data_IF_293953833352
#
_entry.id   IF_293953833352
#
_cell.length_a   1.000
_cell.length_b   1.000
_cell.length_c   1.000
_cell.angle_alpha   90.00
_cell.angle_beta   90.00
_cell.angle_gamma   90.00
#
_symmetry.space_group_name_H-M   'P 1'
#
loop_
_entity.id
_entity.type
_entity.pdbx_description
1 polymer ?
#
# COMPACT_ATOMS: atom_id res chain seq x y z
N UNK A 1 -5.52 -17.64 -3.26
CA UNK A 1 -5.89 -16.73 -3.21
C UNK A 1 -5.04 -15.98 -2.32
N UNK A 2 -3.63 -15.18 -2.02
CA UNK A 2 -3.32 -13.97 -1.27
C UNK A 2 -4.12 -13.23 -1.06
N UNK A 3 -4.44 -12.75 0.29
CA UNK A 3 -5.45 -11.83 1.00
C UNK A 3 -4.34 -10.80 0.50
N UNK A 4 -4.79 -9.44 0.24
CA UNK A 4 -4.66 -8.25 0.26
C UNK A 4 -4.90 -6.94 0.92
N UNK A 5 -4.10 -6.32 1.71
CA UNK A 5 -4.19 -4.94 2.65
C UNK A 5 -3.57 -3.88 1.93
N UNK A 6 -4.78 -2.83 1.75
CA UNK A 6 -4.15 -1.45 1.40
C UNK A 6 -3.93 -0.94 2.48
N UNK A 7 -3.05 -0.22 2.32
CA UNK A 7 -2.63 0.89 3.30
C UNK A 7 -1.79 2.22 3.43
N UNK A 8 -2.41 3.25 3.49
CA UNK A 8 -2.61 4.08 3.00
C UNK A 8 -2.55 5.22 4.35
N UNK A 9 -1.76 5.70 5.12
CA UNK A 9 -2.03 6.39 6.27
C UNK A 9 -1.02 7.78 6.54
N UNK A 10 -1.69 8.73 7.04
CA UNK A 10 -1.20 10.40 7.41
C UNK A 10 0.06 10.08 8.61
N UNK A 11 0.05 9.69 9.36
CA UNK A 11 0.21 8.96 10.99
C UNK A 11 0.92 7.72 10.49
N UNK A 12 2.03 7.29 10.38
CA UNK A 12 2.91 6.84 10.45
C UNK A 12 3.28 5.53 11.69
N UNK A 13 3.13 6.19 12.81
CA UNK A 13 3.04 5.25 14.30
C UNK A 13 2.63 4.25 14.44
N UNK A 14 3.44 2.97 14.81
CA UNK A 14 2.60 1.46 14.34
C UNK A 14 2.57 0.67 13.54
N UNK A 15 3.16 1.73 12.19
CA UNK A 15 2.44 0.78 10.59
C UNK A 15 3.35 -0.17 10.72
N UNK A 16 4.67 0.02 10.78
CA UNK A 16 5.56 -0.78 10.38
C UNK A 16 5.38 -2.27 10.98
N UNK A 17 5.27 -2.46 12.21
CA UNK A 17 4.70 -3.59 13.20
C UNK A 17 3.59 -3.68 12.72
N UNK A 18 2.97 -3.23 12.18
CA UNK A 18 1.19 -3.93 11.79
C UNK A 18 1.66 -4.66 10.53
N UNK A 19 2.30 -4.42 9.88
CA UNK A 19 2.53 -4.06 8.12
C UNK A 19 2.76 -5.44 8.41
N UNK A 20 4.39 -5.74 8.86
CA UNK A 20 4.89 -7.33 9.26
C UNK A 20 4.82 -7.85 9.61
N UNK A 21 3.29 -8.02 10.75
CA UNK A 21 2.27 -9.08 11.23
C UNK A 21 1.58 -9.50 9.97
N UNK A 22 1.09 -8.45 9.47
CA UNK A 22 0.36 -8.99 8.20
C UNK A 22 1.24 -9.90 7.24
N UNK A 23 2.13 -9.73 6.95
CA UNK A 23 2.76 -10.41 5.65
C UNK A 23 3.16 -11.75 6.48
N UNK A 24 3.50 -11.96 7.95
CA UNK A 24 3.77 -12.82 8.70
C UNK A 24 2.36 -14.16 8.30
N UNK A 25 1.07 -13.03 8.82
CA UNK A 25 -0.01 -13.72 7.98
C UNK A 25 -0.82 -14.64 6.97
N UNK A 26 0.46 -14.31 6.01
CA UNK A 26 0.59 -14.58 4.50
C UNK A 26 -0.74 -13.18 3.59
N UNK A 27 -0.29 -12.13 3.91
CA UNK A 27 -1.09 -11.01 3.19
C UNK A 27 -0.05 -9.82 2.25
N UNK A 28 -0.60 -9.90 1.26
CA UNK A 28 0.26 -8.74 0.59
C UNK A 28 -0.06 -7.67 0.74
N UNK A 29 0.47 -6.86 1.19
CA UNK A 29 0.39 -5.15 0.74
C UNK A 29 0.44 -4.52 0.00
N UNK A 30 -0.29 -3.98 -0.25
CA UNK A 30 -0.24 -2.33 -1.46
C UNK A 30 -0.31 -1.66 -0.64
N UNK A 31 0.41 -0.16 -1.15
CA UNK A 31 0.44 0.80 -0.69
C UNK A 31 0.48 1.84 -1.65
N UNK A 32 0.99 3.38 -1.01
CA UNK A 32 1.46 4.01 -2.08
C UNK A 32 1.84 5.43 -1.44
N UNK A 33 2.39 6.34 -2.22
CA UNK A 33 3.51 7.58 -1.39
C UNK A 33 3.80 7.40 -0.63
N UNK A 34 3.84 8.27 0.47
CA UNK A 34 4.95 8.36 1.89
C UNK A 34 4.50 7.21 2.80
N UNK A 35 3.32 6.74 2.42
CA UNK A 35 3.21 5.20 3.18
C UNK A 35 4.21 3.82 2.98
N UNK A 36 4.01 4.19 1.66
CA UNK A 36 5.18 2.98 0.98
C UNK A 36 5.96 3.07 1.79
N UNK A 37 6.81 4.67 0.63
CA UNK A 37 8.00 4.60 0.74
C UNK A 37 9.06 4.43 3.10
N UNK A 38 7.58 4.36 3.92
CA UNK A 38 7.99 4.39 5.17
C UNK A 38 8.49 2.68 5.34
N UNK A 39 7.50 1.88 4.92
CA UNK A 39 7.24 0.59 4.77
C UNK A 39 8.51 0.46 3.78
N UNK A 40 9.18 0.42 2.89
CA UNK A 40 10.00 -0.20 2.32
C UNK A 40 11.50 -0.13 2.64
N UNK A 41 11.48 1.18 3.25
CA UNK A 41 12.76 1.37 4.70
C UNK A 41 12.78 0.89 5.41
N UNK A 42 11.75 0.22 5.66
CA UNK A 42 12.01 -0.70 7.23
C UNK A 42 12.03 -2.07 6.45
N UNK A 43 12.23 -2.64 5.11
CA UNK A 43 12.35 -3.85 4.48
C UNK A 43 10.61 -4.70 4.60
N UNK A 44 9.83 -3.83 4.84
CA UNK A 44 8.53 -4.43 4.47
C UNK A 44 8.33 -4.67 3.01
N UNK A 45 8.12 -5.58 2.35
CA UNK A 45 7.43 -5.49 0.65
C UNK A 45 6.40 -5.51 0.75
N UNK A 46 6.61 -4.33 -0.01
CA UNK A 46 4.98 -3.90 -0.77
C UNK A 46 4.89 -3.41 -2.20
N UNK A 47 3.29 -3.78 -3.05
CA UNK A 47 3.13 -3.20 -4.32
C UNK A 47 2.86 -2.12 -4.18
N UNK A 48 2.93 -1.68 -5.63
CA UNK A 48 2.90 -0.41 -5.89
C UNK A 48 1.23 -0.26 -6.25
N UNK A 49 0.13 1.19 -5.79
CA UNK A 49 -0.77 1.23 -5.96
C UNK A 49 -1.21 1.37 -7.81
N UNK A 50 0.07 1.98 -8.21
CA UNK A 50 0.33 2.08 -9.94
C UNK A 50 0.39 0.42 -10.55
N UNK A 51 0.78 -0.24 -10.07
CA UNK A 51 1.13 -1.90 -10.70
C UNK A 51 -0.48 -2.47 -10.66
N UNK A 52 -1.30 -2.21 -9.66
CA UNK A 52 -2.56 -2.78 -9.52
C UNK A 52 -3.72 -1.90 -9.90
N UNK A 53 -3.62 -0.88 -10.23
CA UNK A 53 -4.65 -0.13 -11.23
C UNK A 53 -3.62 0.20 -12.87
N UNK A 54 -2.57 0.06 -12.92
CA UNK A 54 -2.09 0.47 -14.04
C UNK A 54 -2.24 2.30 -14.62
N UNK A 55 -2.69 2.68 -13.56
CA UNK A 55 -2.19 4.61 -13.69
C UNK A 55 -1.29 5.32 -13.42
N UNK A 56 -0.46 5.62 -13.45
CA UNK A 56 0.44 6.57 -12.61
C UNK A 56 0.03 7.28 -11.81
N UNK A 57 0.60 7.81 -10.85
CA UNK A 57 0.39 8.83 -9.87
C UNK A 57 -0.04 10.17 -10.29
N UNK A 58 -1.06 10.67 -10.28
CA UNK A 58 -1.70 12.28 -11.04
C UNK A 58 -2.17 13.09 -9.94
N UNK A 59 -2.32 14.41 -10.52
CA UNK A 59 -2.58 15.13 -9.37
C UNK A 59 -2.36 15.43 -7.84
N UNK A 60 -0.67 15.49 -7.82
CA UNK A 60 0.15 15.29 -6.66
C UNK A 60 -0.62 14.30 -6.11
N UNK A 61 -1.51 13.23 -5.98
CA UNK A 61 -1.98 11.84 -5.39
C UNK A 61 -3.18 11.99 -5.08
N UNK A 62 -4.13 12.96 -5.51
CA UNK A 62 -5.04 13.01 -5.24
C UNK A 62 -6.31 12.12 -5.61
N UNK A 63 -5.80 11.38 -6.88
CA UNK A 63 -6.77 10.19 -7.57
C UNK A 63 -6.05 9.10 -7.38
N UNK A 64 -5.43 8.79 -6.64
CA UNK A 64 -4.16 7.48 -6.69
C UNK A 64 -4.74 6.36 -6.56
N UNK A 65 -6.39 6.36 -5.63
CA UNK A 65 -7.32 5.17 -5.23
C UNK A 65 -8.12 5.16 -5.89
N UNK A 66 -8.77 6.24 -6.37
CA UNK A 66 -10.43 6.42 -7.34
C UNK A 66 -9.92 5.11 -8.50
N UNK A 67 -10.07 4.15 -8.57
CA UNK A 67 -10.52 2.85 -9.36
C UNK A 67 -10.72 1.94 -9.22
N UNK A 68 -11.37 1.42 -10.31
CA UNK A 68 -12.19 0.37 -9.84
C UNK A 68 -11.38 -1.07 -9.41
N UNK A 69 -10.45 -1.03 -9.90
CA UNK A 69 -9.29 -2.20 -8.82
C UNK A 69 -9.49 -2.25 -7.70
N UNK A 70 -9.50 -0.93 -7.28
CA UNK A 70 -9.57 -0.89 -6.14
C UNK A 70 -10.61 -1.27 -5.15
N UNK A 71 -11.55 -0.49 -5.91
CA UNK A 71 -13.21 -0.26 -5.27
C UNK A 71 -14.44 -1.39 -5.58
N UNK A 72 -13.90 -1.86 -6.74
CA UNK A 72 -14.96 -3.43 -7.01
C UNK A 72 -14.34 -4.89 -6.83
#
# INVERSE_FOLDING_TARGET
MTKRALISVSDKAGIVEFAQELKKLGWDIISTGGTKVSLDKAGVDTIAIDDVTGFPEMMDGRVKTLHPNIHG
#
